data_IF_576914818424
#
_entry.id   IF_576914818424
#
_cell.length_a   1.000
_cell.length_b   1.000
_cell.length_c   1.000
_cell.angle_alpha   90.00
_cell.angle_beta   90.00
_cell.angle_gamma   90.00
#
_symmetry.space_group_name_H-M   'P 1'
#
loop_
_entity.id
_entity.type
_entity.pdbx_description
1 polymer ?
#
# COMPACT_ATOMS: atom_id res chain seq x y z
N UNK A 1 -1.81 18.93 -17.68
CA UNK A 1 -2.41 18.62 -16.85
C UNK A 1 -3.66 17.39 -16.78
N UNK A 2 -3.41 16.31 -17.39
CA UNK A 2 -4.43 14.92 -17.75
C UNK A 2 -5.62 14.47 -16.31
N UNK A 3 -6.90 14.42 -16.43
CA UNK A 3 -7.75 13.87 -15.36
C UNK A 3 -7.14 12.66 -14.72
N UNK A 4 -6.15 11.75 -15.64
CA UNK A 4 -6.02 10.74 -14.91
C UNK A 4 -4.75 11.00 -13.68
N UNK A 5 -4.22 11.98 -14.40
CA UNK A 5 -2.87 12.34 -13.76
C UNK A 5 -3.47 12.84 -12.05
N UNK A 6 -4.41 14.22 -12.61
CA UNK A 6 -4.87 14.28 -11.00
C UNK A 6 -5.57 13.48 -10.19
N UNK A 7 -6.35 12.52 -10.36
CA UNK A 7 -6.82 11.69 -9.85
C UNK A 7 -6.06 10.76 -9.27
N UNK A 8 -4.95 10.18 -9.36
CA UNK A 8 -3.73 9.65 -9.18
C UNK A 8 -2.82 10.41 -8.18
N UNK A 9 -2.61 12.28 -8.32
CA UNK A 9 -2.04 13.05 -7.55
C UNK A 9 -3.33 12.56 -6.33
N UNK A 10 -4.46 12.67 -6.43
CA UNK A 10 -5.06 12.95 -5.21
C UNK A 10 -5.05 11.85 -4.76
N UNK A 11 -5.11 11.00 -5.33
CA UNK A 11 -5.41 9.35 -4.36
C UNK A 11 -3.52 9.01 -3.40
N UNK A 12 -2.29 9.61 -4.45
CA UNK A 12 -1.06 9.49 -3.58
C UNK A 12 -1.02 10.85 -2.41
N UNK A 13 -1.91 12.00 -2.23
CA UNK A 13 -2.17 12.96 -1.40
C UNK A 13 -2.57 11.84 0.03
N UNK A 14 -3.81 11.47 -0.29
CA UNK A 14 -4.69 10.29 0.55
C UNK A 14 -3.80 9.68 1.05
N UNK A 15 -3.80 8.75 0.26
CA UNK A 15 -1.98 7.68 0.65
C UNK A 15 -1.09 8.05 1.61
N UNK A 16 -0.78 9.04 1.02
CA UNK A 16 0.43 9.64 2.23
C UNK A 16 0.18 10.37 3.39
N UNK A 17 -0.94 10.92 3.15
CA UNK A 17 -1.43 10.98 4.84
C UNK A 17 -2.01 9.89 5.73
N UNK A 18 -2.51 9.38 4.96
CA UNK A 18 -2.86 7.93 6.25
C UNK A 18 -1.69 7.14 6.79
N UNK A 19 -0.70 6.75 5.05
CA UNK A 19 0.75 6.50 5.72
C UNK A 19 1.83 7.16 6.98
N UNK A 20 1.81 8.38 6.62
CA UNK A 20 2.17 9.46 7.46
C UNK A 20 1.77 9.08 9.00
N UNK A 21 0.47 9.14 9.19
CA UNK A 21 -0.40 8.88 10.62
C UNK A 21 -0.21 7.42 10.86
N UNK A 22 0.12 6.56 10.48
CA UNK A 22 0.51 5.18 10.94
C UNK A 22 1.65 5.26 10.82
N UNK A 23 2.63 5.54 10.49
CA UNK A 23 4.33 5.64 11.18
C UNK A 23 3.94 6.42 12.35
N UNK A 24 3.04 7.27 12.42
CA UNK A 24 3.37 8.28 13.86
C UNK A 24 2.91 7.39 14.88
N UNK A 25 1.63 6.75 14.54
CA UNK A 25 0.86 5.80 15.68
C UNK A 25 1.90 4.98 15.90
N UNK A 26 2.34 4.25 15.02
CA UNK A 26 3.29 3.13 15.58
C UNK A 26 4.75 3.54 16.77
N UNK A 27 5.01 4.82 16.14
CA UNK A 27 5.96 5.42 17.13
C UNK A 27 5.94 5.93 18.12
N UNK A 28 4.02 5.92 18.20
CA UNK A 28 3.83 6.53 19.45
C UNK A 28 3.71 5.45 20.64
N UNK A 29 3.48 4.33 19.93
CA UNK A 29 3.02 2.90 20.53
C UNK A 29 4.26 2.59 20.92
N UNK A 30 5.42 2.97 20.92
CA UNK A 30 6.70 2.18 21.44
C UNK A 30 6.68 1.36 20.47
N UNK A 31 6.36 0.44 19.56
CA UNK A 31 6.33 -0.85 19.30
C UNK A 31 7.71 -0.92 17.84
N UNK A 32 8.01 0.35 17.36
CA UNK A 32 9.48 0.93 16.96
C UNK A 32 10.07 1.56 17.29
N UNK A 33 11.26 1.62 17.72
CA UNK A 33 12.25 2.54 18.76
C UNK A 33 12.06 4.32 17.80
N UNK A 34 12.36 4.01 16.28
CA UNK A 34 12.23 5.25 15.98
C UNK A 34 12.10 4.66 13.97
N UNK A 35 11.32 4.92 13.60
CA UNK A 35 11.35 5.20 11.83
C UNK A 35 11.35 6.69 11.04
N UNK A 36 13.13 6.59 10.82
CA UNK A 36 13.91 7.59 10.39
C UNK A 36 13.72 7.76 8.95
N UNK A 37 13.46 6.50 8.11
CA UNK A 37 13.54 6.68 6.60
C UNK A 37 11.85 7.36 5.89
N UNK A 38 11.81 8.12 5.48
CA UNK A 38 10.67 8.48 4.47
C UNK A 38 9.68 7.22 4.55
N UNK A 39 8.22 7.67 4.26
CA UNK A 39 6.84 6.54 3.75
C UNK A 39 7.33 6.71 2.78
N UNK A 40 7.71 5.48 1.70
CA UNK A 40 7.48 5.34 -0.05
C UNK A 40 6.19 5.30 -0.36
N UNK A 41 5.71 6.08 -1.00
CA UNK A 41 4.28 6.40 -2.33
C UNK A 41 4.84 6.12 -3.16
N UNK A 42 3.97 4.49 -3.75
CA UNK A 42 4.36 4.28 -4.91
C UNK A 42 3.18 4.46 -6.14
N UNK A 43 3.89 5.19 -6.98
CA UNK A 43 2.69 5.48 -8.31
C UNK A 43 3.35 4.80 -9.77
N UNK A 44 2.37 4.73 -10.55
CA UNK A 44 2.61 4.57 -12.26
C UNK A 44 2.73 5.55 -12.92
N UNK A 45 2.23 6.44 -12.58
CA UNK A 45 1.89 7.97 -13.08
C UNK A 45 3.18 8.85 -13.11
N UNK A 46 4.20 8.79 -14.04
CA UNK A 46 5.33 10.37 -14.27
C UNK A 46 4.75 11.29 -14.29
N UNK A 47 3.25 11.34 -14.63
CA UNK A 47 2.69 12.77 -14.19
C UNK A 47 2.67 13.40 -12.66
N UNK A 48 1.83 12.13 -12.10
CA UNK A 48 2.01 12.72 -10.54
C UNK A 48 3.06 12.87 -9.40
N UNK A 49 4.12 12.08 -10.27
CA UNK A 49 5.48 12.17 -9.47
C UNK A 49 6.18 13.23 -9.44
N UNK A 50 6.05 13.38 -11.01
CA UNK A 50 6.89 14.79 -11.05
C UNK A 50 6.30 16.02 -11.03
N UNK A 51 4.99 16.47 -10.99
CA UNK A 51 3.90 16.90 -9.93
C UNK A 51 4.35 17.12 -8.44
N UNK A 52 4.91 16.04 -8.04
CA UNK A 52 5.00 16.00 -6.38
C UNK A 52 6.64 16.45 -6.25
N UNK A 53 7.58 16.21 -7.09
CA UNK A 53 8.64 16.27 -6.72
C UNK A 53 9.07 18.18 -7.76
N UNK A 54 8.42 18.33 -8.70
CA UNK A 54 8.66 19.63 -9.32
C UNK A 54 7.41 20.89 -9.95
N UNK A 55 7.45 21.79 -9.04
CA UNK A 55 6.02 22.26 -9.09
C UNK A 55 6.29 23.02 -10.67
N UNK A 56 5.27 22.10 -11.71
CA UNK A 56 4.83 23.00 -12.47
C UNK A 56 3.36 23.45 -12.67
N UNK A 57 3.49 24.78 -12.81
CA UNK A 57 2.84 26.10 -12.69
C UNK A 57 1.41 25.39 -13.28
N UNK A 58 0.37 25.37 -13.19
CA UNK A 58 -1.19 24.78 -14.04
C UNK A 58 -1.97 25.82 -12.88
N UNK A 59 -2.85 26.99 -13.62
CA UNK A 59 -3.84 27.73 -13.21
C UNK A 59 -5.25 27.20 -12.63
N UNK A 60 -5.10 25.64 -12.45
CA UNK A 60 -6.61 24.92 -12.47
C UNK A 60 -7.03 24.81 -11.18
N UNK A 61 -7.89 25.38 -10.84
CA UNK A 61 -8.80 25.05 -9.23
C UNK A 61 -7.99 25.24 -8.16
N UNK A 62 -8.78 25.90 -7.43
CA UNK A 62 -8.22 26.81 -5.92
C UNK A 62 -8.14 25.75 -4.84
N UNK A 63 -9.54 24.89 -5.23
CA UNK A 63 -9.53 23.63 -3.94
C UNK A 63 -8.76 22.95 -3.74
N UNK A 64 -8.44 22.32 -5.34
CA UNK A 64 -7.35 20.94 -5.71
C UNK A 64 -5.81 21.83 -5.27
N UNK A 65 -5.52 23.05 -5.80
CA UNK A 65 -4.05 23.89 -4.68
C UNK A 65 -4.17 23.03 -3.38
N UNK A 66 -5.15 22.69 -2.63
CA UNK A 66 -4.79 22.82 -1.31
C UNK A 66 -3.98 20.98 -0.84
N UNK A 67 -4.68 20.19 -2.10
CA UNK A 67 -4.22 18.61 -1.79
C UNK A 67 -3.11 18.82 -2.58
N UNK A 68 -2.74 19.23 -3.34
CA UNK A 68 -1.84 19.50 -4.05
C UNK A 68 -0.62 20.21 -3.08
N UNK A 69 -0.47 21.34 -2.45
CA UNK A 69 0.64 21.81 -1.40
C UNK A 69 0.40 20.82 -0.63
N UNK A 70 -0.40 20.44 0.22
CA UNK A 70 -0.12 19.52 1.19
C UNK A 70 0.96 18.07 0.74
N UNK A 71 1.08 17.22 -0.35
CA UNK A 71 1.51 16.21 -1.07
C UNK A 71 3.01 16.87 -1.21
N UNK A 72 3.10 18.30 -1.96
CA UNK A 72 4.40 18.35 -1.66
C UNK A 72 5.26 19.12 -0.24
N UNK A 73 4.46 19.71 0.23
CA UNK A 73 5.13 19.61 1.36
C UNK A 73 5.63 18.37 2.69
N UNK A 74 4.90 17.64 2.42
CA UNK A 74 4.93 16.34 3.10
C UNK A 74 6.22 15.71 2.58
N UNK A 75 6.45 15.99 1.00
CA UNK A 75 7.77 15.21 0.17
C UNK A 75 8.91 16.45 0.68
N UNK A 76 8.59 17.47 0.59
CA UNK A 76 9.57 18.68 1.36
C UNK A 76 10.32 18.85 2.54
N UNK A 77 9.21 18.22 3.16
CA UNK A 77 9.97 17.71 4.60
C UNK A 77 10.76 16.54 4.71
N UNK A 78 10.51 15.49 3.64
CA UNK A 78 11.00 14.24 4.12
C UNK A 78 10.17 13.76 4.57
N UNK A 79 9.12 13.66 5.17
CA UNK A 79 7.81 12.70 5.74
C UNK A 79 7.65 11.71 4.72
N UNK A 80 7.41 11.84 3.53
CA UNK A 80 7.35 10.33 2.63
C UNK A 80 8.16 10.84 0.97
N UNK A 81 8.12 10.18 0.12
CA UNK A 81 8.54 9.75 -1.08
C UNK A 81 7.77 9.19 -1.95
N UNK A 82 8.17 9.52 -2.94
CA UNK A 82 7.15 9.46 -4.36
C UNK A 82 8.13 8.48 -5.37
N UNK A 83 8.06 7.50 -5.54
CA UNK A 83 8.71 6.15 -6.42
C UNK A 83 7.96 5.68 -7.38
N UNK A 84 8.65 4.99 -8.37
CA UNK A 84 7.76 4.93 -9.79
C UNK A 84 7.50 3.26 -9.19
N UNK A 85 6.71 2.54 -9.79
CA UNK A 85 6.11 1.76 -9.90
C UNK A 85 5.48 1.22 -10.94
N UNK A 86 5.86 0.04 -11.57
CA UNK A 86 5.59 -0.53 -13.28
C UNK A 86 3.82 -0.66 -12.88
N UNK A 87 3.30 -0.76 -13.53
CA UNK A 87 1.30 -0.92 -13.76
C UNK A 87 1.42 -2.51 -13.36
N UNK A 88 2.38 -2.86 -14.08
CA UNK A 88 2.35 -4.43 -13.53
C UNK A 88 2.92 -5.12 -12.35
N UNK A 89 3.65 -4.45 -11.53
CA UNK A 89 4.05 -4.76 -10.29
C UNK A 89 2.99 -3.75 -9.12
N UNK A 90 2.02 -3.16 -9.62
CA UNK A 90 1.45 -2.17 -8.37
C UNK A 90 0.17 -3.04 -7.94
N UNK A 91 0.05 -3.40 -6.92
CA UNK A 91 -0.64 -4.20 -6.12
C UNK A 91 -2.06 -3.51 -6.15
N UNK A 92 -1.93 -2.49 -6.24
CA UNK A 92 -3.32 -1.32 -6.15
C UNK A 92 -4.02 -1.37 -7.61
N UNK A 93 -4.02 -1.74 -8.33
CA UNK A 93 -4.29 -1.69 -9.92
C UNK A 93 -5.71 -2.54 -9.98
N UNK A 94 -5.71 -3.66 -9.19
CA UNK A 94 -6.80 -4.48 -9.32
C UNK A 94 -8.29 -3.81 -8.40
N UNK A 95 -7.73 -2.75 -7.29
CA UNK A 95 -8.57 -2.56 -6.95
C UNK A 95 -9.05 -0.83 -7.22
N UNK A 96 -8.72 0.01 -8.86
CA UNK A 96 -8.88 0.69 -9.55
C UNK A 96 -9.36 0.61 -11.22
N UNK A 97 -8.16 -0.35 -11.35
CA UNK A 97 -9.19 -0.46 -13.06
C UNK A 97 -9.23 -2.14 -13.19
N UNK A 98 -10.31 -2.29 -14.42
CA UNK A 98 -11.07 -3.77 -14.99
C UNK A 98 -9.94 -4.13 -14.95
N UNK A 99 -9.58 -5.86 -15.01
CA UNK A 99 -9.18 -6.24 -15.25
C UNK A 99 -8.75 -7.72 -15.91
N UNK A 100 -8.16 -8.48 -16.57
CA UNK A 100 -7.87 -10.16 -16.43
C UNK A 100 -8.31 -11.06 -14.88
N UNK A 101 -8.80 -11.72 -15.08
CA UNK A 101 -9.22 -12.61 -13.56
C UNK A 101 -7.70 -13.08 -13.09
N UNK A 102 -7.04 -13.59 -14.08
CA UNK A 102 -5.67 -14.28 -14.03
C UNK A 102 -4.33 -12.94 -13.08
N UNK A 103 -4.89 -11.88 -14.10
CA UNK A 103 -3.80 -10.42 -13.60
C UNK A 103 -4.55 -10.32 -12.09
N UNK A 104 -5.67 -9.94 -12.18
CA UNK A 104 -6.49 -9.71 -10.47
C UNK A 104 -5.71 -10.54 -9.27
N UNK A 105 -6.07 -12.28 -9.49
CA UNK A 105 -5.33 -12.90 -8.87
C UNK A 105 -3.70 -13.26 -8.39
N UNK A 106 -3.37 -13.06 -10.00
CA UNK A 106 -1.56 -12.85 -9.35
C UNK A 106 -1.42 -11.40 -8.17
N UNK A 107 -2.35 -10.26 -8.33
CA UNK A 107 -1.60 -9.30 -7.63
C UNK A 107 -2.55 -9.66 -6.12
N UNK A 108 -3.36 -10.55 -6.29
CA UNK A 108 -3.84 -10.36 -4.56
C UNK A 108 -3.07 -11.85 -4.14
N UNK A 109 -2.69 -12.89 -4.72
CA UNK A 109 -1.58 -13.47 -3.83
C UNK A 109 -0.21 -12.76 -3.91
N UNK A 110 0.25 -11.53 -4.11
CA UNK A 110 1.13 -10.15 -4.16
C UNK A 110 0.82 -9.70 -2.63
N UNK A 111 -0.41 -9.14 -2.67
CA UNK A 111 -1.12 -8.79 -1.03
C UNK A 111 -0.90 -9.72 -0.27
N UNK A 112 -0.44 -10.91 -0.11
CA UNK A 112 -1.17 -11.76 1.15
C UNK A 112 -2.61 -12.11 1.25
N UNK A 113 -3.61 -11.93 0.05
CA UNK A 113 -5.13 -12.63 -0.03
C UNK A 113 -5.30 -13.87 -0.72
N UNK A 114 -5.09 -14.39 0.42
CA UNK A 114 -5.67 -16.16 0.09
C UNK A 114 -7.04 -16.17 -0.31
N UNK A 115 -7.64 -16.88 -1.00
CA UNK A 115 -9.32 -17.56 -0.99
C UNK A 115 -9.88 -18.11 -0.02
N UNK A 116 -10.97 -18.40 0.82
CA UNK A 116 -11.53 -18.32 1.86
C UNK A 116 -11.29 -19.72 1.86
N UNK A 117 -11.33 -20.54 0.83
CA UNK A 117 -11.04 -21.78 0.55
C UNK A 117 -9.67 -22.29 1.13
N UNK A 118 -8.78 -21.82 0.90
CA UNK A 118 -7.40 -21.89 1.84
C UNK A 118 -7.13 -21.61 3.44
N UNK A 119 -8.00 -20.82 3.74
CA UNK A 119 -8.37 -20.43 5.06
C UNK A 119 -9.17 -20.95 5.83
N UNK A 120 -10.38 -22.00 4.78
CA UNK A 120 -10.46 -22.89 5.73
C UNK A 120 -9.70 -24.67 5.91
N UNK A 121 -8.95 -24.59 4.31
CA UNK A 121 -7.93 -26.01 4.48
C UNK A 121 -7.17 -25.63 5.73
N UNK A 122 -6.09 -23.95 6.13
CA UNK A 122 -4.92 -23.89 6.95
C UNK A 122 -5.78 -24.06 8.23
N UNK A 123 -6.80 -23.78 8.58
CA UNK A 123 -7.59 -23.66 9.74
C UNK A 123 -8.11 -24.97 10.14
N UNK A 124 -8.61 -25.99 9.13
CA UNK A 124 -8.98 -27.18 9.55
C UNK A 124 -7.22 -28.20 9.77
N UNK A 125 -6.06 -27.75 9.25
CA UNK A 125 -4.63 -28.39 9.18
C UNK A 125 -4.37 -27.72 10.96
N UNK A 126 -4.15 -26.53 11.10
CA UNK A 126 -4.32 -26.02 12.73
C UNK A 126 -4.54 -26.90 13.70
N UNK A 127 -6.15 -27.05 13.27
CA UNK A 127 -7.20 -27.90 14.25
C UNK A 127 -6.86 -29.22 14.47
N UNK A 128 -6.22 -29.52 13.68
CA UNK A 128 -5.87 -31.48 13.26
C UNK A 128 -4.80 -31.36 14.00
N UNK A 129 -3.53 -30.56 14.12
CA UNK A 129 -2.16 -30.39 14.96
C UNK A 129 -2.86 -30.35 16.12
N UNK A 130 -3.06 -29.26 16.89
CA UNK A 130 -4.06 -29.13 17.92
C UNK A 130 -4.56 -30.38 18.55
N UNK A 131 -5.38 -31.39 17.54
CA UNK A 131 -6.36 -32.45 18.58
C UNK A 131 -5.09 -33.35 18.30
N UNK A 132 -4.19 -33.54 17.47
CA UNK A 132 -2.88 -34.64 17.74
C UNK A 132 -2.18 -34.31 18.67
N UNK A 133 -2.03 -33.04 19.15
CA UNK A 133 -1.50 -32.85 20.30
C UNK A 133 -1.75 -32.86 21.80
N UNK A 134 -3.11 -32.72 21.88
CA UNK A 134 -4.18 -33.10 22.49
C UNK A 134 -4.60 -34.46 23.36
N UNK A 135 -4.01 -35.43 22.31
CA UNK A 135 -4.65 -36.77 22.19
C UNK A 135 -3.21 -37.37 22.41
N UNK A 136 -1.91 -36.70 22.74
CA UNK A 136 -0.66 -37.26 23.07
C UNK A 136 0.05 -37.91 21.40
N UNK A 137 -0.16 -37.59 20.79
CA UNK A 137 0.19 -38.40 19.23
C UNK A 137 1.10 -37.21 18.54
N UNK A 138 2.31 -36.89 19.78
CA UNK A 138 3.58 -35.96 18.98
C UNK A 138 4.32 -37.28 18.23
N UNK A 139 5.23 -36.30 17.16
CA UNK A 139 5.52 -37.56 15.99
C UNK A 139 6.67 -38.27 16.82
N UNK A 140 6.86 -39.57 16.69
CA UNK A 140 7.72 -40.84 16.88
C UNK A 140 9.04 -40.09 16.13
N UNK A 141 10.05 -39.32 16.39
CA UNK A 141 11.17 -39.25 15.74
C UNK A 141 12.02 -40.60 15.59
N UNK A 142 11.84 -41.06 14.50
CA UNK A 142 13.00 -42.49 14.32
C UNK A 142 14.60 -41.46 14.48
#
# INVERSE_FOLDING_TARGET
MDFTTEAEYIAASKAAKEAIWIKNCIQELGVVPSIVEPVVIFCDNNGAIAQAKEPRSHHRFKHILRRYHLLREMVSRGDCRMDRVSSVENTMDPLTKPMSQIAHTQHLDKMGLSSMGDWLSIKWEIVRICDLEANGIGPHVI
#
